data_IF_505666765318
#
_entry.id   IF_505666765318
#
_cell.length_a   1.000
_cell.length_b   1.000
_cell.length_c   1.000
_cell.angle_alpha   90.00
_cell.angle_beta   90.00
_cell.angle_gamma   90.00
#
_symmetry.space_group_name_H-M   'P 1'
#
loop_
_entity.id
_entity.type
_entity.pdbx_description
1 polymer ?
#
# COMPACT_ATOMS: atom_id res chain seq x y z
N UNK A 1 32.97 -38.27 -39.96
CA UNK A 1 31.24 -38.44 -39.61
C UNK A 1 31.63 -37.57 -38.47
N UNK A 2 31.68 -35.73 -37.83
CA UNK A 2 30.28 -35.60 -37.74
C UNK A 2 29.19 -36.22 -36.82
N UNK A 3 29.53 -35.48 -35.39
CA UNK A 3 29.62 -34.28 -35.24
C UNK A 3 29.16 -33.50 -33.53
N UNK A 4 29.26 -32.22 -33.77
CA UNK A 4 28.16 -31.29 -33.08
C UNK A 4 28.24 -31.40 -31.48
N UNK A 5 28.83 -30.08 -31.06
CA UNK A 5 28.92 -29.90 -29.24
C UNK A 5 27.45 -28.98 -29.41
N UNK A 6 27.12 -29.52 -28.28
CA UNK A 6 26.10 -28.50 -27.33
C UNK A 6 26.75 -28.09 -26.27
N UNK A 7 26.61 -26.68 -25.91
CA UNK A 7 26.88 -26.01 -25.37
C UNK A 7 25.29 -25.81 -24.64
N UNK A 8 24.90 -25.55 -23.18
CA UNK A 8 23.72 -25.15 -23.15
C UNK A 8 23.70 -23.83 -22.25
N UNK A 9 22.97 -22.59 -22.93
CA UNK A 9 22.46 -21.35 -22.84
C UNK A 9 22.13 -20.90 -21.81
N UNK A 10 23.31 -20.66 -21.03
CA UNK A 10 22.42 -19.45 -19.77
C UNK A 10 21.01 -19.06 -20.31
N UNK A 11 20.35 -19.09 -19.84
CA UNK A 11 19.01 -18.19 -19.78
C UNK A 11 19.08 -16.80 -18.84
N UNK A 12 19.55 -15.82 -19.15
CA UNK A 12 19.20 -14.41 -18.50
C UNK A 12 18.62 -13.85 -18.50
N UNK A 13 17.49 -14.70 -17.34
CA UNK A 13 16.25 -13.46 -17.28
C UNK A 13 16.61 -12.24 -17.09
N UNK A 14 16.40 -11.30 -17.88
CA UNK A 14 16.14 -10.04 -17.72
C UNK A 14 15.10 -9.52 -17.06
N UNK A 15 15.39 -9.68 -16.21
CA UNK A 15 13.93 -8.40 -15.16
C UNK A 15 13.78 -6.97 -15.63
N UNK A 16 12.86 -7.29 -16.48
CA UNK A 16 13.11 -5.34 -16.50
C UNK A 16 12.12 -4.87 -15.56
N UNK A 17 12.79 -4.19 -14.81
CA UNK A 17 12.41 -3.06 -13.68
C UNK A 17 11.97 -1.76 -14.31
N UNK A 18 10.76 -2.31 -15.50
CA UNK A 18 9.71 -0.93 -15.92
C UNK A 18 9.80 0.38 -14.59
N UNK A 19 10.72 1.25 -14.43
CA UNK A 19 10.93 2.22 -13.77
C UNK A 19 9.34 3.11 -13.78
N UNK A 20 8.77 2.59 -13.24
CA UNK A 20 7.49 3.48 -13.45
C UNK A 20 7.30 4.74 -12.61
N UNK A 21 6.83 5.74 -13.31
CA UNK A 21 6.80 7.20 -13.15
C UNK A 21 6.21 7.21 -11.66
N UNK A 22 7.01 7.42 -10.36
CA UNK A 22 6.67 7.86 -9.43
C UNK A 22 5.75 8.45 -9.19
N UNK A 23 5.36 9.68 -9.60
CA UNK A 23 4.31 11.00 -10.30
C UNK A 23 2.93 9.89 -9.97
N UNK A 24 2.72 8.79 -11.20
CA UNK A 24 1.79 8.43 -11.23
C UNK A 24 0.97 6.83 -10.53
N UNK A 25 -0.21 7.00 -10.09
CA UNK A 25 -0.93 6.30 -9.30
C UNK A 25 -1.22 5.18 -9.99
N UNK A 26 -1.03 4.31 -9.96
CA UNK A 26 -1.87 2.88 -10.12
C UNK A 26 -2.80 3.12 -10.65
N UNK A 27 -3.31 2.63 -12.26
CA UNK A 27 -5.00 2.37 -12.07
C UNK A 27 -5.53 1.26 -12.04
N UNK A 28 -5.01 0.36 -11.86
CA UNK A 28 -5.34 -1.20 -11.70
C UNK A 28 -4.29 -1.50 -10.19
N UNK A 29 -5.48 -2.30 -9.57
CA UNK A 29 -5.01 -2.69 -8.23
C UNK A 29 -5.41 -4.08 -8.18
N UNK A 30 -5.27 -5.61 -7.23
CA UNK A 30 -6.21 -6.54 -7.30
C UNK A 30 -7.46 -5.98 -6.65
N UNK A 31 -8.77 -6.56 -6.92
CA UNK A 31 -9.97 -6.13 -5.99
C UNK A 31 -9.64 -6.25 -4.66
N UNK A 32 -9.76 -7.44 -4.22
CA UNK A 32 -9.32 -7.95 -2.90
C UNK A 32 -7.99 -8.75 -2.75
N UNK A 33 -8.33 -9.08 -1.29
CA UNK A 33 -7.18 -9.87 -0.25
C UNK A 33 -7.17 -11.04 -1.02
N UNK A 34 -7.37 -11.73 -1.38
CA UNK A 34 -7.40 -13.24 -2.10
C UNK A 34 -6.85 -13.23 -3.75
N UNK A 35 -7.03 -11.97 -4.56
CA UNK A 35 -6.61 -11.80 -5.27
C UNK A 35 -5.24 -11.18 -5.11
N UNK A 36 -4.62 -10.25 -4.11
CA UNK A 36 -3.39 -9.93 -4.07
C UNK A 36 -2.61 -11.11 -4.21
N UNK A 37 -3.10 -12.03 -3.06
CA UNK A 37 -2.22 -13.14 -2.94
C UNK A 37 -2.21 -13.51 -3.59
N UNK A 38 -2.81 -13.99 -4.96
CA UNK A 38 -2.86 -15.01 -5.75
C UNK A 38 -2.34 -14.33 -6.86
N UNK A 39 -2.36 -13.17 -6.86
CA UNK A 39 -0.86 -12.44 -7.63
C UNK A 39 0.25 -12.76 -7.49
N UNK A 40 0.31 -12.79 -5.95
CA UNK A 40 1.79 -13.11 -5.26
C UNK A 40 2.17 -11.92 -4.97
N UNK A 41 1.81 -10.56 -4.75
CA UNK A 41 1.97 -9.97 -3.78
C UNK A 41 2.48 -9.76 -2.99
N UNK A 42 3.84 -8.90 -2.74
CA UNK A 42 4.40 -8.97 -1.24
C UNK A 42 3.84 -8.22 -0.26
N UNK A 43 3.06 -9.02 0.42
CA UNK A 43 2.75 -8.67 2.00
C UNK A 43 3.45 -7.64 2.84
N UNK A 44 3.22 -6.46 3.43
CA UNK A 44 4.26 -6.07 4.12
C UNK A 44 4.08 -6.16 5.68
N UNK A 45 5.88 -7.12 6.30
CA UNK A 45 5.25 -7.10 7.89
C UNK A 45 5.12 -5.79 8.41
N UNK A 46 4.65 -5.79 9.86
CA UNK A 46 4.69 -4.79 10.36
C UNK A 46 5.91 -3.95 10.68
N UNK A 47 7.07 -4.45 10.91
CA UNK A 47 8.73 -4.28 10.55
C UNK A 47 8.71 -3.73 9.65
N UNK A 48 8.77 -3.84 8.30
CA UNK A 48 8.38 -2.99 7.44
C UNK A 48 7.78 -1.78 7.09
N UNK A 49 6.29 -1.88 7.50
CA UNK A 49 5.46 -0.88 7.75
C UNK A 49 6.05 0.51 8.78
N UNK A 50 6.94 0.21 9.04
CA UNK A 50 7.52 1.11 9.98
C UNK A 50 8.62 1.81 9.38
N UNK A 51 9.15 1.70 8.22
CA UNK A 51 10.06 2.16 7.63
C UNK A 51 9.16 3.32 6.98
N UNK A 52 7.68 3.66 6.87
CA UNK A 52 7.10 4.53 6.45
C UNK A 52 6.15 5.67 7.63
N UNK A 53 5.44 4.18 8.63
CA UNK A 53 4.57 5.08 9.97
C UNK A 53 5.22 4.90 11.17
N UNK A 54 5.78 5.75 11.39
CA UNK A 54 5.20 7.53 11.33
C UNK A 54 5.77 8.13 9.87
N UNK A 55 5.05 9.13 9.50
CA UNK A 55 5.71 9.59 8.00
C UNK A 55 4.24 10.43 7.37
N UNK A 56 4.79 10.73 5.72
CA UNK A 56 3.63 11.64 5.64
C UNK A 56 3.12 10.21 4.04
N UNK A 57 2.17 10.43 3.78
CA UNK A 57 1.98 9.91 2.50
C UNK A 57 1.18 10.65 1.77
N UNK A 58 0.99 10.36 0.08
CA UNK A 58 0.15 10.19 -0.64
C UNK A 58 -0.69 9.63 -0.51
N UNK A 59 -2.22 9.27 -1.12
CA UNK A 59 -3.35 8.23 -0.77
C UNK A 59 -3.84 8.81 -1.37
N UNK A 60 -4.32 7.92 -2.68
CA UNK A 60 -5.72 7.80 -3.42
C UNK A 60 -6.50 6.81 -2.97
N UNK A 61 -7.59 7.42 -2.51
CA UNK A 61 -8.34 6.56 -1.87
C UNK A 61 -9.93 5.87 -2.99
N UNK A 62 -10.34 4.73 -3.02
CA UNK A 62 -11.24 4.28 -3.46
C UNK A 62 -12.20 5.47 -4.52
N UNK A 63 -12.21 5.36 -5.29
CA UNK A 63 -13.26 6.11 -6.23
C UNK A 63 -12.47 8.15 -6.11
N UNK A 64 -11.80 8.34 -5.34
CA UNK A 64 -10.94 9.43 -5.09
C UNK A 64 -9.95 9.89 -6.61
N UNK A 65 -10.66 11.21 -7.06
CA UNK A 65 -10.46 11.58 -8.32
C UNK A 65 -8.95 12.50 -8.05
N UNK A 66 -8.00 12.73 -6.81
CA UNK A 66 -7.11 13.06 -6.62
C UNK A 66 -6.30 12.11 -5.19
N UNK A 67 -4.60 11.98 -5.13
CA UNK A 67 -3.96 11.27 -3.77
C UNK A 67 -4.36 13.30 -2.58
N UNK A 68 -4.47 12.47 -1.41
CA UNK A 68 -4.79 13.40 -0.38
C UNK A 68 -3.41 12.95 0.13
N UNK A 69 -2.26 14.15 0.95
CA UNK A 69 -1.42 14.09 2.02
C UNK A 69 -1.67 13.45 3.33
N UNK A 70 -1.77 12.41 3.71
CA UNK A 70 -1.69 11.94 5.25
C UNK A 70 -0.48 11.87 5.95
N UNK A 71 -0.06 12.35 6.80
CA UNK A 71 0.47 12.62 8.17
C UNK A 71 -0.13 11.97 9.24
N UNK A 72 1.10 10.75 9.61
CA UNK A 72 1.23 9.86 10.89
C UNK A 72 2.03 10.14 11.76
N UNK A 73 1.90 10.51 12.78
CA UNK A 73 2.85 11.28 13.83
C UNK A 73 3.28 9.80 14.90
N UNK A 74 4.13 9.96 15.51
CA UNK A 74 5.06 9.30 16.22
C UNK A 74 3.93 8.83 17.82
N UNK A 75 2.99 9.92 17.80
CA UNK A 75 2.16 10.01 19.11
C UNK A 75 0.86 9.11 18.71
N UNK A 76 0.83 8.59 17.39
CA UNK A 76 -0.55 8.07 16.99
C UNK A 76 -1.83 8.40 16.93
N UNK A 77 -1.74 9.65 16.59
CA UNK A 77 -2.58 11.02 15.52
C UNK A 77 -2.11 10.60 14.24
N UNK A 78 -2.77 10.50 13.62
CA UNK A 78 -3.13 10.95 11.92
C UNK A 78 -3.67 12.53 11.29
N UNK A 79 -3.42 13.26 10.39
CA UNK A 79 -4.14 14.31 10.27
C UNK A 79 -4.00 14.13 8.72
N UNK A 80 -5.35 14.04 8.14
CA UNK A 80 -5.30 14.00 6.43
C UNK A 80 -5.56 16.16 6.48
N UNK A 81 -4.79 15.84 5.27
CA UNK A 81 -4.44 17.49 4.59
C UNK A 81 -5.76 17.68 3.73
N UNK A 82 -6.81 18.47 4.07
CA UNK A 82 -7.69 19.00 2.88
C UNK A 82 -8.25 20.65 3.51
N UNK A 83 -9.26 20.68 2.95
CA UNK A 83 -9.67 22.69 2.91
C UNK A 83 -9.79 22.74 4.81
N UNK A 84 -10.40 21.47 5.15
CA UNK A 84 -10.17 21.36 6.80
C UNK A 84 -9.37 20.22 6.98
N UNK A 85 -8.31 20.30 8.18
CA UNK A 85 -7.79 19.28 9.01
C UNK A 85 -8.89 17.87 9.35
N UNK A 86 -9.00 17.00 9.27
CA UNK A 86 -9.34 15.50 9.92
C UNK A 86 -7.99 15.18 10.46
N UNK A 87 -8.82 14.55 11.32
CA UNK A 87 -7.82 14.22 12.20
C UNK A 87 -8.34 12.64 12.80
N UNK A 88 -8.10 11.93 13.17
CA UNK A 88 -8.11 10.26 13.48
C UNK A 88 -6.46 9.83 14.38
N UNK A 89 -6.89 8.90 14.91
CA UNK A 89 -5.50 8.13 15.13
C UNK A 89 -4.83 6.71 14.06
N UNK A 90 -4.01 6.04 14.46
CA UNK A 90 -3.16 4.89 14.10
C UNK A 90 -2.55 4.21 14.90
N UNK A 91 -2.50 2.92 14.80
CA UNK A 91 -1.85 1.56 15.17
C UNK A 91 -0.96 0.72 14.41
N UNK A 92 0.41 -0.10 14.82
CA UNK A 92 0.28 -0.95 14.07
C UNK A 92 -0.16 -2.45 15.09
N UNK A 93 -0.77 -3.27 14.52
CA UNK A 93 -0.83 -4.61 14.91
C UNK A 93 0.01 -5.80 14.52
N UNK A 94 0.90 -5.81 15.06
CA UNK A 94 1.79 -6.75 14.77
C UNK A 94 0.92 -8.27 15.13
N UNK A 95 0.28 -8.65 15.59
CA UNK A 95 -0.35 -9.95 15.28
C UNK A 95 -0.71 -10.15 13.89
N UNK A 96 -1.32 -9.38 13.58
CA UNK A 96 -2.58 -9.10 12.37
C UNK A 96 -1.52 -8.91 10.82
N UNK A 97 -0.11 -8.28 11.16
CA UNK A 97 0.36 -7.99 10.45
C UNK A 97 -0.51 -6.74 9.54
N UNK A 98 -1.34 -5.92 10.44
CA UNK A 98 -1.72 -5.09 9.35
C UNK A 98 -1.48 -3.22 10.14
N UNK A 99 -1.53 -2.34 9.63
CA UNK A 99 -2.14 -0.98 10.21
C UNK A 99 -3.49 -0.40 10.54
N UNK A 100 -3.86 0.38 11.32
CA UNK A 100 -5.24 0.68 11.88
C UNK A 100 -5.42 1.65 11.94
N UNK A 101 -6.54 2.50 11.48
CA UNK A 101 -7.00 3.60 11.70
C UNK A 101 -8.19 4.04 12.28
N UNK A 102 -8.25 4.79 13.58
CA UNK A 102 -9.58 5.10 13.93
C UNK A 102 -10.23 6.93 13.54
N UNK A 103 -11.21 6.50 12.38
CA UNK A 103 -11.91 8.35 12.30
C UNK A 103 -13.30 8.36 12.95
N UNK A 104 -13.54 9.50 13.64
CA UNK A 104 -14.91 9.64 14.05
C UNK A 104 -15.91 10.05 12.84
N UNK A 105 -17.04 9.10 12.49
CA UNK A 105 -17.86 9.38 11.43
C UNK A 105 -19.40 9.87 11.81
N UNK A 106 -19.25 11.42 11.69
CA UNK A 106 -20.59 12.47 12.11
C UNK A 106 -21.75 11.24 12.07
N UNK A 107 -22.00 10.77 10.87
CA UNK A 107 -23.33 10.26 10.64
C UNK A 107 -23.38 8.96 11.79
N UNK A 108 -22.64 8.40 12.00
CA UNK A 108 -22.70 7.78 12.95
C UNK A 108 -22.57 7.38 14.40
N UNK A 109 -22.05 8.63 14.67
CA UNK A 109 -22.08 9.29 15.53
C UNK A 109 -20.30 8.41 16.86
N UNK A 110 -19.36 7.81 15.95
CA UNK A 110 -19.24 6.86 16.84
C UNK A 110 -18.08 6.76 16.09
N UNK A 111 -16.36 6.21 16.64
CA UNK A 111 -15.46 6.34 16.16
C UNK A 111 -15.49 4.70 15.43
N UNK A 112 -14.46 4.89 14.23
CA UNK A 112 -14.72 3.60 13.63
C UNK A 112 -13.35 3.21 13.38
N UNK A 113 -13.60 2.40 13.59
CA UNK A 113 -11.55 1.50 13.45
C UNK A 113 -11.61 1.19 12.05
N UNK A 114 -10.68 1.23 11.38
CA UNK A 114 -9.84 0.26 10.24
C UNK A 114 -8.79 -0.09 10.15
N UNK A 115 -8.76 -1.46 9.54
CA UNK A 115 -7.35 -2.50 9.81
C UNK A 115 -7.01 -2.17 8.29
N UNK A 116 -5.66 -2.49 7.92
CA UNK A 116 -5.52 -2.80 6.32
C UNK A 116 -4.24 -3.87 6.40
N UNK A 117 -4.57 -4.59 5.51
CA UNK A 117 -3.57 -5.46 5.18
C UNK A 117 -2.65 -4.79 3.66
N UNK A 118 -1.03 -4.44 3.78
CA UNK A 118 -0.62 -3.89 2.64
C UNK A 118 0.20 -5.38 1.87
N UNK A 119 0.20 -4.52 0.56
CA UNK A 119 0.67 -4.98 -0.22
C UNK A 119 1.76 -4.10 -1.34
N UNK A 120 2.88 -4.49 -1.67
CA UNK A 120 3.77 -3.79 -2.53
C UNK A 120 3.15 -3.83 -4.06
N UNK A 121 3.21 -2.78 -4.67
CA UNK A 121 2.56 -2.80 -5.60
C UNK A 121 4.00 -3.43 -6.61
N UNK A 122 4.12 -3.59 -7.95
CA UNK A 122 4.46 -4.29 -8.56
C UNK A 122 5.37 -3.29 -9.69
N UNK A 123 5.62 -2.12 -9.19
CA UNK A 123 5.76 -1.03 -9.77
C UNK A 123 7.39 -0.66 -8.30
N UNK A 124 7.02 -1.26 -7.46
CA UNK A 124 8.05 -1.21 -6.23
C UNK A 124 8.24 0.35 -5.82
N UNK A 125 7.01 1.37 -6.02
CA UNK A 125 7.35 2.63 -5.63
C UNK A 125 5.68 2.54 -4.96
N UNK A 126 4.49 2.39 -5.25
CA UNK A 126 3.42 2.38 -4.85
C UNK A 126 2.85 0.71 -3.90
N UNK A 127 1.96 0.97 -3.12
CA UNK A 127 1.22 0.16 -1.95
C UNK A 127 -0.25 0.06 -1.89
N UNK A 128 -0.95 -0.59 -1.99
CA UNK A 128 -2.15 -1.23 -1.72
C UNK A 128 -2.46 -1.53 -0.62
N UNK A 129 -3.31 -0.55 0.15
CA UNK A 129 -4.30 -1.17 1.32
C UNK A 129 -5.56 -1.46 0.74
N UNK A 130 -5.41 -2.85 1.70
CA UNK A 130 -6.95 -3.62 1.40
C UNK A 130 -7.21 -3.66 3.35
N UNK A 131 -8.44 -2.87 3.23
CA UNK A 131 -9.59 -3.24 4.72
C UNK A 131 -9.67 -4.68 4.87
N UNK A 132 -9.38 -5.38 5.93
CA UNK A 132 -9.63 -6.34 6.87
C UNK A 132 -11.18 -6.83 6.93
N UNK A 133 -11.53 -5.77 6.86
CA UNK A 133 -13.08 -5.93 7.56
C UNK A 133 -13.73 -6.56 6.39
N UNK A 134 -13.63 -6.13 5.33
CA UNK A 134 -14.15 -6.60 4.06
C UNK A 134 -13.58 -6.98 2.79
N UNK A 135 -12.38 -7.19 3.15
CA UNK A 135 -11.42 -8.17 1.97
C UNK A 135 -11.23 -6.86 0.84
N UNK A 136 -11.19 -5.81 0.37
CA UNK A 136 -11.73 -5.05 -0.69
C UNK A 136 -10.41 -4.35 -0.56
N UNK A 137 -10.07 -3.59 -1.70
CA UNK A 137 -8.99 -2.37 -1.67
C UNK A 137 -9.66 -1.28 -1.63
N UNK A 138 -8.54 -0.72 -0.43
CA UNK A 138 -8.65 0.64 0.40
C UNK A 138 -8.81 1.89 -0.34
N UNK A 139 -7.21 1.46 -0.96
CA UNK A 139 -6.41 2.82 -1.13
C UNK A 139 -5.52 2.39 -1.54
N UNK A 140 -4.94 3.10 -2.52
CA UNK A 140 -3.52 3.23 -3.04
C UNK A 140 -2.97 4.47 -2.80
N UNK A 141 -1.48 3.98 -2.12
CA UNK A 141 -0.59 5.15 -1.47
C UNK A 141 0.94 5.01 -2.10
N UNK A 142 1.83 6.00 -2.08
CA UNK A 142 3.20 6.22 -1.74
C UNK A 142 3.76 7.09 -0.42
N UNK A 143 5.18 6.87 -0.16
CA UNK A 143 5.91 7.84 0.66
C UNK A 143 5.54 9.17 -0.03
N UNK A 144 5.56 10.10 1.10
CA UNK A 144 5.91 11.54 0.10
C UNK A 144 7.55 11.76 -0.39
N UNK A 145 7.44 11.76 -1.49
CA UNK A 145 9.25 12.42 -1.88
C UNK A 145 9.31 13.29 -0.79
N UNK A 146 10.66 13.21 -0.41
CA UNK A 146 11.18 14.61 0.30
C UNK A 146 11.84 15.54 -0.74
#
# INVERSE_FOLDING_TARGET
>A
MSGIRYLALLLIIAVSTAHADATVFPKDSPKNLKAAESAGLHRLTTEELKAFIPGSMEVLGRGAGKPKLRTYKPDGVFEVQSWKINKGTWRLDAGANTWCRTVYKEKKREDVEQCFAVFRAPDGVHYFDYDVGDSFHASTWRPQSK
#
